data_IF_906238275596
#
_entry.id   IF_906238275596
#
_cell.length_a   1.000
_cell.length_b   1.000
_cell.length_c   1.000
_cell.angle_alpha   90.00
_cell.angle_beta   90.00
_cell.angle_gamma   90.00
#
_symmetry.space_group_name_H-M   'P 1'
#
loop_
_entity.id
_entity.type
_entity.pdbx_description
1 polymer ?
#
# COMPACT_ATOMS: atom_id res chain seq x y z
N UNK A 1 12.98 -16.68 -1.45
CA UNK A 1 13.25 -15.05 -1.57
C UNK A 1 14.43 -15.10 -3.01
N UNK A 2 13.67 -14.26 -4.16
CA UNK A 2 14.52 -13.93 -5.06
C UNK A 2 15.75 -13.18 -4.52
N UNK A 3 17.28 -13.24 -5.23
CA UNK A 3 18.14 -12.39 -5.00
C UNK A 3 18.21 -11.14 -6.21
N UNK A 4 18.37 -10.08 -5.53
CA UNK A 4 18.73 -8.85 -6.42
C UNK A 4 19.14 -9.43 -7.86
N UNK A 5 20.18 -10.19 -8.00
CA UNK A 5 20.97 -10.78 -9.22
C UNK A 5 19.64 -10.93 -10.42
N UNK A 6 18.29 -11.33 -9.82
CA UNK A 6 17.70 -12.26 -10.90
C UNK A 6 16.83 -10.85 -11.33
N UNK A 7 16.78 -10.04 -10.38
CA UNK A 7 16.04 -8.54 -11.16
C UNK A 7 16.63 -7.81 -12.18
N UNK A 8 15.72 -7.84 -13.85
CA UNK A 8 16.16 -8.01 -14.95
C UNK A 8 16.41 -6.57 -15.47
N UNK A 9 15.44 -5.83 -15.02
CA UNK A 9 15.09 -4.41 -15.28
C UNK A 9 15.02 -3.65 -13.85
N UNK A 10 15.23 -2.09 -13.43
CA UNK A 10 15.26 -1.23 -12.21
C UNK A 10 14.36 0.05 -13.29
N UNK A 11 13.38 0.29 -13.37
CA UNK A 11 11.78 0.91 -14.09
C UNK A 11 12.46 2.33 -13.21
N UNK A 12 12.33 2.25 -11.59
CA UNK A 12 12.65 3.41 -10.98
C UNK A 12 12.94 3.38 -9.22
N UNK A 13 14.04 4.15 -9.18
CA UNK A 13 14.17 4.28 -7.67
C UNK A 13 14.01 4.91 -6.39
N UNK A 14 13.07 5.08 -5.65
CA UNK A 14 12.82 6.33 -4.70
C UNK A 14 14.00 6.43 -3.60
N UNK A 15 13.97 7.17 -3.49
CA UNK A 15 15.32 7.66 -2.70
C UNK A 15 14.44 8.86 -1.36
N UNK A 16 14.47 8.01 0.31
CA UNK A 16 14.44 9.36 1.03
C UNK A 16 15.42 9.58 1.99
N UNK A 17 15.30 10.24 2.40
CA UNK A 17 16.01 10.73 3.59
C UNK A 17 15.36 10.86 4.98
N UNK A 18 15.31 10.34 5.90
CA UNK A 18 14.61 10.33 7.37
C UNK A 18 16.21 11.09 8.49
N UNK A 19 15.34 11.23 9.06
CA UNK A 19 16.20 11.95 10.62
C UNK A 19 15.18 11.92 11.58
N UNK A 20 15.75 11.16 12.80
CA UNK A 20 14.68 11.84 14.58
C UNK A 20 13.86 10.74 14.84
N UNK A 21 13.55 9.27 13.96
CA UNK A 21 12.82 8.46 13.92
C UNK A 21 11.49 8.89 13.84
N UNK A 22 10.83 7.90 14.68
CA UNK A 22 9.34 7.90 14.18
C UNK A 22 8.48 9.07 15.42
N UNK A 23 9.04 9.62 16.34
CA UNK A 23 8.85 10.74 17.54
C UNK A 23 9.36 11.55 16.99
N UNK A 24 8.42 12.49 16.88
CA UNK A 24 9.09 14.01 15.88
C UNK A 24 10.34 14.02 14.40
N UNK A 25 10.70 12.99 14.40
CA UNK A 25 11.30 13.00 13.10
C UNK A 25 10.63 12.98 11.30
N UNK A 26 11.85 13.56 10.57
CA UNK A 26 11.26 13.93 9.72
C UNK A 26 11.98 12.56 7.99
N UNK A 27 10.96 12.77 7.08
CA UNK A 27 11.12 12.07 5.93
C UNK A 27 11.06 12.91 4.49
N UNK A 28 12.22 13.01 3.79
CA UNK A 28 11.96 13.83 3.02
C UNK A 28 12.99 14.01 1.51
N UNK A 29 12.72 14.02 0.63
CA UNK A 29 13.39 14.30 -0.70
C UNK A 29 13.68 15.51 -1.18
N UNK A 30 14.02 15.85 -2.55
CA UNK A 30 14.37 16.86 -2.95
C UNK A 30 13.04 17.74 -3.70
N UNK A 31 11.65 17.89 -3.17
CA UNK A 31 10.55 18.47 -3.41
C UNK A 31 9.31 17.72 -4.10
N UNK A 32 9.50 15.90 -3.67
CA UNK A 32 7.82 15.21 -3.61
C UNK A 32 7.78 15.04 -2.27
N UNK A 33 8.57 14.64 -1.52
CA UNK A 33 7.87 14.12 -0.32
C UNK A 33 9.23 15.33 0.86
N UNK A 34 8.02 15.82 1.65
CA UNK A 34 8.70 16.13 2.72
C UNK A 34 7.38 16.49 3.89
N UNK A 35 7.67 15.19 4.63
CA UNK A 35 7.11 14.97 5.74
C UNK A 35 7.14 14.91 7.07
N UNK A 36 6.78 15.25 8.26
CA UNK A 36 7.01 14.82 9.76
C UNK A 36 6.45 14.20 10.30
N UNK A 37 7.11 12.59 11.14
CA UNK A 37 6.55 11.93 11.58
C UNK A 37 6.38 12.76 13.00
N UNK A 38 5.21 11.59 13.85
CA UNK A 38 5.12 11.50 15.18
C UNK A 38 4.08 10.62 15.42
N UNK A 39 4.39 10.11 17.11
CA UNK A 39 3.87 8.94 17.67
C UNK A 39 2.27 9.15 17.51
N UNK A 40 1.21 8.60 17.33
CA UNK A 40 0.06 8.42 17.08
C UNK A 40 -0.47 8.58 18.92
N UNK A 41 -1.84 9.00 18.97
CA UNK A 41 -2.26 9.81 20.62
C UNK A 41 -1.21 11.07 21.11
N UNK A 42 0.08 11.21 20.27
CA UNK A 42 0.62 12.95 21.00
C UNK A 42 0.07 13.88 20.67
N UNK A 43 0.18 14.80 21.06
CA UNK A 43 -0.08 16.26 20.70
C UNK A 43 0.37 17.04 19.00
N UNK A 44 1.64 15.78 18.63
CA UNK A 44 2.30 16.18 17.19
C UNK A 44 0.70 16.03 16.24
N UNK A 45 1.35 16.62 15.01
CA UNK A 45 0.08 16.41 13.74
C UNK A 45 1.19 15.96 12.47
N UNK A 46 2.09 15.36 12.58
CA UNK A 46 3.16 14.30 11.65
C UNK A 46 2.04 12.94 11.59
N UNK A 47 2.96 12.57 10.25
CA UNK A 47 2.11 11.15 9.99
C UNK A 47 3.26 9.95 10.51
N UNK A 48 2.80 8.59 9.97
CA UNK A 48 3.78 7.98 11.08
C UNK A 48 3.85 6.69 9.53
N UNK A 49 4.98 5.44 9.99
CA UNK A 49 5.10 4.70 8.84
C UNK A 49 4.22 4.01 8.55
N UNK A 50 3.33 3.29 9.65
CA UNK A 50 2.03 2.71 9.32
C UNK A 50 0.81 3.47 8.02
N UNK A 51 0.74 4.69 8.40
CA UNK A 51 0.27 5.29 7.47
C UNK A 51 0.30 5.57 5.97
N UNK A 52 1.90 5.72 6.27
CA UNK A 52 2.84 5.95 4.78
C UNK A 52 2.63 4.82 4.09
N UNK A 53 2.66 3.36 4.63
CA UNK A 53 2.43 1.85 4.60
C UNK A 53 0.89 2.10 3.42
N UNK A 54 0.14 2.29 4.33
CA UNK A 54 -1.00 2.11 3.47
C UNK A 54 -1.35 3.03 2.44
N UNK A 55 -0.97 4.51 2.66
CA UNK A 55 -0.82 5.10 1.58
C UNK A 55 -0.28 4.82 0.31
N UNK A 56 0.66 3.83 0.80
CA UNK A 56 1.91 3.47 -0.89
C UNK A 56 0.64 2.75 -1.03
N UNK A 57 0.80 1.42 -0.67
CA UNK A 57 0.09 -0.37 -0.92
C UNK A 57 -1.59 0.40 -1.54
N UNK A 58 -2.19 0.88 -0.84
CA UNK A 58 -3.69 1.63 -1.81
C UNK A 58 -3.26 2.14 -2.99
N UNK A 59 -2.57 2.99 -3.20
CA UNK A 59 -2.14 3.78 -4.46
C UNK A 59 -1.86 2.74 -5.73
N UNK A 60 -0.93 1.85 -5.02
CA UNK A 60 -0.40 1.09 -5.64
C UNK A 60 -1.42 -0.25 -6.33
N UNK A 61 -1.79 -0.69 -5.18
CA UNK A 61 -3.28 -1.34 -5.59
C UNK A 61 -3.95 -1.20 -6.66
N UNK A 62 -4.15 0.77 -6.64
CA UNK A 62 -4.90 1.10 -7.65
C UNK A 62 -4.31 0.96 -9.06
N UNK A 63 -2.91 1.40 -9.25
CA UNK A 63 -2.08 1.34 -10.37
C UNK A 63 -2.71 0.19 -10.59
N UNK A 64 -2.26 -0.99 -10.25
CA UNK A 64 -2.94 -2.43 -10.53
C UNK A 64 -3.95 -2.76 -10.80
N UNK A 65 -5.24 -2.44 -10.19
CA UNK A 65 -6.24 -2.35 -11.03
C UNK A 65 -6.51 -1.98 -11.95
N UNK A 66 -5.87 -0.38 -12.34
CA UNK A 66 -5.46 -0.44 -13.80
C UNK A 66 -5.29 -0.87 -15.01
N UNK A 67 -4.16 -1.41 -15.06
CA UNK A 67 -3.51 -2.21 -15.15
C UNK A 67 -4.27 -3.71 -15.76
N UNK A 68 -5.06 -3.87 -14.76
CA UNK A 68 -5.78 -5.25 -15.14
C UNK A 68 -7.25 -4.78 -15.96
N UNK A 69 -7.38 -3.59 -15.76
CA UNK A 69 -9.46 -3.48 -16.24
C UNK A 69 -8.54 -3.28 -17.87
N UNK A 70 -7.55 -2.64 -18.03
CA UNK A 70 -6.89 -2.61 -19.10
C UNK A 70 -6.99 -3.60 -20.01
N UNK A 71 -6.31 -4.87 -19.40
CA UNK A 71 -6.03 -6.12 -20.33
C UNK A 71 -7.73 -6.70 -20.35
N UNK A 72 -8.20 -5.97 -19.19
CA UNK A 72 -10.49 -7.37 -19.71
C UNK A 72 -10.77 -6.25 -20.33
N UNK A 73 -10.39 -5.13 -20.71
CA UNK A 73 -11.28 -3.69 -21.36
C UNK A 73 -12.70 -3.34 -20.81
N UNK A 74 -12.45 -3.22 -19.62
CA UNK A 74 -13.04 -2.76 -18.33
C UNK A 74 -12.95 -1.46 -18.35
N UNK A 75 -14.17 -0.52 -17.80
CA UNK A 75 -13.65 0.96 -17.68
C UNK A 75 -13.81 0.79 -16.12
N UNK A 76 -12.64 1.20 -15.18
CA UNK A 76 -13.07 1.67 -13.83
C UNK A 76 -13.93 2.69 -13.76
N UNK A 77 -14.56 2.32 -12.47
CA UNK A 77 -15.42 3.68 -12.01
C UNK A 77 -14.49 4.99 -11.59
N UNK A 78 -14.92 5.87 -11.79
CA UNK A 78 -14.42 7.42 -12.10
C UNK A 78 -14.49 7.58 -10.18
N UNK A 79 -15.01 6.87 -9.02
CA UNK A 79 -15.32 6.95 -7.50
C UNK A 79 -14.68 6.12 -7.31
N UNK A 80 -13.73 5.38 -7.59
CA UNK A 80 -12.80 3.42 -6.75
C UNK A 80 -12.42 4.56 -6.03
N UNK A 81 -12.11 3.43 -5.09
CA UNK A 81 -10.89 3.98 -3.80
C UNK A 81 -10.85 2.51 -3.14
N UNK A 82 -9.86 2.97 -2.42
CA UNK A 82 -9.48 2.23 -1.03
C UNK A 82 -8.94 3.15 0.32
N UNK A 83 -10.08 2.29 1.29
CA UNK A 83 -9.88 2.31 2.55
C UNK A 83 -9.07 1.54 2.99
N UNK A 84 -7.46 1.40 3.33
CA UNK A 84 -6.51 1.23 3.70
C UNK A 84 -6.21 1.15 5.38
N UNK A 85 -6.25 -0.38 5.55
CA UNK A 85 -5.96 -0.08 7.30
C UNK A 85 -4.48 -0.84 7.49
N UNK A 86 -3.36 -0.43 8.29
CA UNK A 86 -2.30 -1.38 8.84
C UNK A 86 -2.17 -0.90 10.28
N UNK A 87 -2.01 -1.94 10.95
CA UNK A 87 -2.31 -2.27 12.75
C UNK A 87 -0.72 -2.20 12.74
N UNK A 88 0.06 -1.38 14.07
CA UNK A 88 1.07 -2.11 14.09
C UNK A 88 0.76 -2.98 15.89
N UNK A 89 1.53 -4.36 15.79
CA UNK A 89 0.78 -4.94 16.92
C UNK A 89 1.64 -5.66 16.81
N UNK A 90 2.12 -6.28 18.69
CA UNK A 90 2.84 -6.39 19.32
C UNK A 90 2.21 -7.58 19.70
N UNK A 91 3.15 -8.96 19.47
CA UNK A 91 2.94 -10.37 20.17
C UNK A 91 4.18 -11.00 20.49
N UNK A 92 4.08 -11.26 21.97
CA UNK A 92 5.40 -12.13 22.49
C UNK A 92 6.34 -10.82 22.15
N UNK A 93 6.37 -9.87 22.08
CA UNK A 93 7.74 -8.90 21.72
C UNK A 93 8.18 -9.06 20.86
N UNK A 94 7.42 -9.32 19.68
CA UNK A 94 7.69 -8.87 18.21
C UNK A 94 6.37 -8.41 17.55
N UNK A 95 6.77 -6.88 16.62
CA UNK A 95 6.04 -6.34 16.38
C UNK A 95 5.69 -6.78 14.52
N UNK A 96 4.54 -6.80 14.17
CA UNK A 96 3.68 -6.78 13.19
C UNK A 96 3.02 -5.85 12.38
N UNK A 97 2.76 -5.99 11.34
CA UNK A 97 1.36 -5.23 10.28
C UNK A 97 0.75 -5.41 9.80
N UNK A 98 -0.25 -6.24 10.70
CA UNK A 98 -1.97 -6.66 9.34
C UNK A 98 -2.24 -5.67 8.89
N UNK A 99 -2.89 -5.80 7.77
CA UNK A 99 -3.19 -5.05 6.83
C UNK A 99 -4.38 -5.23 6.22
N UNK A 100 -5.47 -4.28 6.00
CA UNK A 100 -7.00 -4.13 5.35
C UNK A 100 -7.05 -3.18 4.01
N UNK A 101 -7.32 -4.14 3.18
CA UNK A 101 -7.18 -2.70 1.60
C UNK A 101 -9.05 -3.46 1.53
N UNK A 102 -9.88 -2.51 2.08
CA UNK A 102 -11.48 -2.03 1.34
C UNK A 102 -11.35 -1.52 -0.16
N UNK A 103 -11.89 -2.55 -0.74
CA UNK A 103 -11.91 -1.73 -2.03
C UNK A 103 -12.98 -1.87 -2.42
N UNK A 104 -13.37 -0.37 -3.19
CA UNK A 104 -14.53 -0.46 -3.35
C UNK A 104 -14.44 0.49 -5.22
N UNK A 105 -15.41 -0.40 -5.91
CA UNK A 105 -16.08 -0.19 -7.26
C UNK A 105 -17.34 -0.09 -7.50
N UNK A 106 -17.89 1.27 -7.58
CA UNK A 106 -19.11 1.28 -7.24
C UNK A 106 -19.82 0.79 -8.64
N UNK A 107 -20.97 0.65 -9.12
CA UNK A 107 -21.78 0.21 -10.42
C UNK A 107 -20.50 -0.77 -11.18
N UNK A 108 -19.80 -1.38 -10.32
CA UNK A 108 -19.44 -2.62 -11.20
C UNK A 108 -19.92 -3.84 -10.74
N UNK A 109 -20.25 -4.97 -12.05
CA UNK A 109 -20.65 -6.09 -11.41
C UNK A 109 -20.36 -6.65 -10.49
N UNK A 110 -20.60 -7.55 -9.45
CA UNK A 110 -19.41 -8.01 -8.38
C UNK A 110 -19.00 -8.77 -8.79
N UNK A 111 -19.23 -9.82 -9.98
CA UNK A 111 -17.99 -10.98 -10.20
C UNK A 111 -16.70 -10.35 -10.87
N UNK A 112 -17.08 -9.44 -11.66
CA UNK A 112 -16.41 -8.25 -12.37
C UNK A 112 -15.42 -7.74 -11.58
N UNK A 113 -15.91 -7.14 -10.64
CA UNK A 113 -15.09 -6.33 -9.57
C UNK A 113 -14.16 -6.80 -8.57
N UNK A 114 -14.83 -8.20 -8.47
CA UNK A 114 -13.79 -9.26 -7.56
C UNK A 114 -12.24 -9.79 -8.31
N UNK A 115 -12.79 -10.01 -9.88
CA UNK A 115 -11.49 -11.04 -10.93
C UNK A 115 -10.78 -9.65 -10.89
N UNK A 116 -10.81 -8.26 -10.94
CA UNK A 116 -10.15 -6.97 -10.83
C UNK A 116 -9.08 -7.13 -9.89
N UNK A 117 -9.94 -7.15 -8.66
CA UNK A 117 -9.47 -6.72 -7.32
C UNK A 117 -8.24 -8.26 -7.26
N UNK A 118 -8.86 -9.50 -7.44
CA UNK A 118 -7.74 -10.57 -7.75
C UNK A 118 -6.18 -10.32 -8.90
N UNK A 119 -6.61 -9.69 -9.83
CA UNK A 119 -5.99 -9.74 -10.89
C UNK A 119 -4.86 -8.81 -10.15
N UNK A 120 -4.99 -7.77 -9.66
CA UNK A 120 -4.64 -6.47 -8.72
C UNK A 120 -3.19 -7.33 -7.69
N UNK A 121 -4.47 -7.72 -7.11
CA UNK A 121 -3.58 -8.66 -6.38
C UNK A 121 -2.51 -9.42 -6.26
N UNK A 122 -2.22 -9.99 -7.70
CA UNK A 122 -0.95 -11.00 -8.19
C UNK A 122 -0.19 -9.97 -8.66
N UNK A 123 -0.75 -8.57 -9.09
CA UNK A 123 0.35 -7.57 -10.14
C UNK A 123 0.86 -6.59 -9.00
N UNK A 124 0.38 -6.13 -7.67
CA UNK A 124 1.12 -5.11 -7.27
C UNK A 124 2.09 -5.69 -6.57
N UNK A 125 3.21 -4.72 -6.62
CA UNK A 125 4.34 -4.96 -5.95
C UNK A 125 4.22 -5.24 -4.30
N UNK A 126 3.28 -4.61 -3.93
CA UNK A 126 3.33 -4.42 -2.59
C UNK A 126 2.55 -5.95 -1.99
N UNK A 127 1.97 -6.00 -2.60
CA UNK A 127 1.23 -7.69 -2.48
C UNK A 127 1.96 -8.52 -2.78
N UNK A 128 2.77 -8.24 -3.47
CA UNK A 128 4.43 -9.44 -3.38
C UNK A 128 4.76 -9.09 -2.20
N UNK A 129 5.47 -8.33 -2.35
CA UNK A 129 6.22 -8.14 -0.55
C UNK A 129 5.56 -8.82 0.37
N UNK A 130 4.22 -8.53 0.42
CA UNK A 130 3.67 -8.70 2.12
C UNK A 130 3.15 -10.33 1.83
N UNK A 131 2.33 -11.01 1.14
CA UNK A 131 1.86 -12.12 0.59
C UNK A 131 2.67 -13.05 1.66
N UNK A 132 2.05 -13.93 2.02
CA UNK A 132 3.15 -15.07 3.00
C UNK A 132 3.52 -14.71 4.04
N UNK A 133 3.80 -13.55 4.42
CA UNK A 133 5.00 -12.85 5.30
C UNK A 133 3.88 -12.41 6.39
N UNK A 134 2.71 -11.23 5.76
CA UNK A 134 2.06 -11.02 6.90
C UNK A 134 0.66 -11.32 6.51
N UNK A 135 -0.50 -11.22 7.64
CA UNK A 135 -1.70 -11.00 7.68
C UNK A 135 -2.27 -9.77 6.86
N UNK A 136 -2.96 -10.13 5.88
CA UNK A 136 -3.54 -9.36 4.99
C UNK A 136 -4.92 -9.88 4.33
N UNK A 137 -6.13 -8.36 4.96
CA UNK A 137 -7.65 -9.65 3.79
C UNK A 137 -7.89 -8.16 2.75
N UNK A 138 -8.11 -8.40 2.02
CA UNK A 138 -8.81 -7.96 0.67
C UNK A 138 -9.82 -7.94 0.52
N UNK A 139 -11.10 -6.91 0.88
CA UNK A 139 -12.16 -6.94 0.75
C UNK A 139 -12.81 -5.82 -0.10
N UNK A 140 -14.00 -6.68 -0.96
CA UNK A 140 -14.66 -5.82 -1.94
C UNK A 140 -15.66 -5.46 -1.17
N UNK A 141 -15.73 -4.17 -0.76
CA UNK A 141 -17.31 -2.96 -0.82
C UNK A 141 -18.10 -2.70 -1.22
#
# INVERSE_FOLDING_TARGET
MPTMTQLKKVLYTAKVHTTGERDGGASRDHGRLDIKHSTPGTPGTGTNPEQLFAAGWSACFEGAMGLAARKMKITLPADMAIDAEVDLCLTDGAYFLPARLNVSLPGLERELAQALVDAAHQTCPYSKATRGNIDVVINLV
#
